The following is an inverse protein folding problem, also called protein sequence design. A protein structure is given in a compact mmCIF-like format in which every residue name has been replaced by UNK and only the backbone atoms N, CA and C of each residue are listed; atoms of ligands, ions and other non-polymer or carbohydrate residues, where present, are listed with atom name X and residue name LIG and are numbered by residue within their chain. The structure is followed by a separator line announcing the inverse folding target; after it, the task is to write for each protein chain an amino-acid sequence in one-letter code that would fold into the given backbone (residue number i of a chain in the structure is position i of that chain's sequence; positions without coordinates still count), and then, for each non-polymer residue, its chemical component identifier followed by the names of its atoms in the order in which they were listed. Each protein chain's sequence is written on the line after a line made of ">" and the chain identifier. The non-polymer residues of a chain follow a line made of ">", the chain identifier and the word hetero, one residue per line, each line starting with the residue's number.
data_IF_273246472424
#
_entry.id   IF_273246472424
#
_cell.length_a   1.000
_cell.length_b   1.000
_cell.length_c   1.000
_cell.angle_alpha   90.00
_cell.angle_beta   90.00
_cell.angle_gamma   90.00
#
_symmetry.space_group_name_H-M   'P 1'
#
loop_
_entity.id
_entity.type
_entity.pdbx_description
1 polymer ?
#
# COMPACT_ATOMS: atom_id res chain seq x y z
N UNK A 1 0.92 27.93 29.42
CA UNK A 1 1.97 27.96 28.33
C UNK A 1 1.36 26.08 28.30
N UNK A 2 2.21 25.73 27.38
CA UNK A 2 2.48 26.48 26.16
C UNK A 2 1.49 25.00 24.86
N UNK A 3 1.38 26.08 23.63
CA UNK A 3 1.37 25.29 22.28
C UNK A 3 0.43 24.86 21.92
N UNK A 4 -0.79 25.15 21.31
CA UNK A 4 -1.45 24.17 20.01
C UNK A 4 -0.41 24.37 19.05
N UNK A 5 -0.22 23.39 18.14
CA UNK A 5 0.15 23.14 17.02
C UNK A 5 -0.57 23.06 16.11
N UNK A 6 -1.00 24.08 15.21
CA UNK A 6 -1.79 23.61 14.18
C UNK A 6 -0.78 23.29 13.09
N UNK A 7 -1.18 21.79 12.61
CA UNK A 7 -0.83 21.31 11.16
C UNK A 7 -1.76 21.68 10.35
N UNK A 8 -1.67 22.20 9.40
CA UNK A 8 -2.44 22.41 8.09
C UNK A 8 -1.64 21.13 7.40
N UNK A 9 -2.51 20.18 6.69
CA UNK A 9 -2.25 19.49 5.86
C UNK A 9 -3.32 20.04 4.93
N UNK A 10 -3.93 20.95 4.58
CA UNK A 10 -4.52 21.22 2.76
C UNK A 10 -4.02 20.52 1.65
N UNK A 11 -3.93 19.52 1.97
CA UNK A 11 -3.55 18.57 0.67
C UNK A 11 -3.55 16.93 0.40
N UNK A 12 -4.98 16.57 0.30
CA UNK A 12 -5.31 15.33 -0.49
C UNK A 12 -6.85 14.79 -0.86
N UNK A 13 -7.37 16.11 -1.36
CA UNK A 13 -8.79 16.47 -1.68
C UNK A 13 -8.40 15.30 -2.96
N UNK A 14 -9.30 13.71 -2.58
CA UNK A 14 -9.62 12.94 -3.21
C UNK A 14 -9.44 11.57 -2.91
N UNK A 15 -8.88 11.01 -1.56
CA UNK A 15 -8.73 9.74 -1.42
C UNK A 15 -9.32 9.17 0.15
N UNK A 16 -10.53 9.29 -0.19
CA UNK A 16 -10.85 8.60 1.45
C UNK A 16 -11.57 7.22 1.10
N UNK A 17 -10.83 6.54 1.29
CA UNK A 17 -11.29 4.93 1.92
C UNK A 17 -9.55 4.49 3.21
N UNK A 18 -10.03 5.23 3.92
CA UNK A 18 -8.94 4.45 4.90
C UNK A 18 -9.37 3.67 5.31
N UNK A 19 -8.01 2.33 5.85
CA UNK A 19 -8.32 0.76 5.64
C UNK A 19 -8.73 1.33 7.30
N UNK A 20 -8.07 1.86 7.79
CA UNK A 20 -7.72 2.41 9.58
C UNK A 20 -9.28 2.37 9.66
N UNK A 21 -9.59 3.85 9.00
CA UNK A 21 -11.35 3.87 9.56
C UNK A 21 -12.42 2.84 9.57
N UNK A 22 -11.96 2.12 8.11
CA UNK A 22 -13.03 0.99 7.74
C UNK A 22 -13.04 -0.28 9.23
N UNK A 23 -11.71 -0.62 9.68
CA UNK A 23 -11.38 -1.59 10.78
C UNK A 23 -11.79 -1.01 11.61
N UNK A 24 -12.07 0.21 12.33
CA UNK A 24 -12.37 0.92 13.65
C UNK A 24 -14.09 0.02 13.41
N UNK A 25 -14.40 0.94 12.58
CA UNK A 25 -15.98 0.78 12.07
C UNK A 25 -16.30 -0.40 12.11
N UNK A 26 -15.90 -1.09 11.33
CA UNK A 26 -16.76 -2.78 11.22
C UNK A 26 -15.72 -3.87 11.72
N UNK A 27 -14.69 -4.09 12.90
CA UNK A 27 -13.90 -4.92 13.17
C UNK A 27 -13.74 -4.19 14.40
N UNK A 28 -13.33 -3.04 14.90
CA UNK A 28 -13.82 -2.51 16.01
C UNK A 28 -11.96 -2.63 16.53
N UNK A 29 -11.17 -2.83 15.88
CA UNK A 29 -9.72 -2.75 15.94
C UNK A 29 -8.73 -2.57 14.72
N UNK A 30 -7.65 -1.85 15.51
CA UNK A 30 -6.75 -1.46 14.10
C UNK A 30 -5.35 -2.66 14.44
N UNK A 31 -4.45 -3.11 13.13
CA UNK A 31 -3.95 -4.12 13.29
C UNK A 31 -2.76 -3.31 13.88
N UNK A 32 -1.63 -4.14 15.00
CA UNK A 32 -1.09 -3.31 15.45
C UNK A 32 0.65 -3.50 14.78
N UNK A 33 0.94 -4.47 13.92
CA UNK A 33 2.25 -4.92 12.96
C UNK A 33 1.94 -5.03 11.76
N UNK A 34 2.70 -4.86 11.33
CA UNK A 34 3.02 -5.47 9.84
C UNK A 34 2.62 -6.16 9.12
N UNK A 35 2.79 -7.53 10.05
CA UNK A 35 2.02 -8.84 9.01
C UNK A 35 0.45 -8.47 9.60
N UNK A 36 -0.61 -7.55 10.42
CA UNK A 36 -1.53 -7.27 10.59
C UNK A 36 -2.25 -6.73 9.34
N UNK A 37 -1.53 -5.33 9.46
CA UNK A 37 -1.86 -4.54 7.88
C UNK A 37 -1.69 -5.12 6.63
N UNK A 38 -0.48 -6.23 6.07
CA UNK A 38 -0.36 -7.37 5.48
C UNK A 38 -1.61 -7.91 5.06
N UNK A 39 -2.06 -8.55 6.13
CA UNK A 39 -3.01 -9.52 6.11
C UNK A 39 -4.55 -8.84 5.81
N UNK A 40 -4.94 -7.79 6.50
CA UNK A 40 -5.92 -7.13 5.89
C UNK A 40 -5.71 -6.50 4.45
N UNK A 41 -4.45 -6.15 4.15
CA UNK A 41 -4.85 -5.52 2.46
C UNK A 41 -4.81 -6.54 1.53
N UNK A 42 -4.24 -8.01 2.19
CA UNK A 42 -4.53 -9.33 1.24
C UNK A 42 -6.03 -9.28 1.45
N UNK A 43 -7.14 -9.34 2.74
CA UNK A 43 -7.99 -9.76 2.36
C UNK A 43 -9.13 -8.70 1.89
N UNK A 44 -8.45 -7.30 1.66
CA UNK A 44 -9.07 -6.18 0.76
C UNK A 44 -8.91 -6.47 -0.57
N UNK A 45 -7.72 -7.28 -0.85
CA UNK A 45 -7.36 -7.42 -2.96
C UNK A 45 -8.26 -8.57 -3.07
N UNK A 46 -8.45 -9.50 -2.10
CA UNK A 46 -9.54 -10.70 -2.53
C UNK A 46 -10.58 -10.02 -2.60
N UNK A 47 -11.28 -8.94 -1.72
CA UNK A 47 -12.63 -8.51 -2.11
C UNK A 47 -12.12 -7.33 -3.38
N UNK A 48 -11.63 -7.67 -4.45
CA UNK A 48 -11.23 -6.39 -5.41
C UNK A 48 -11.35 -4.97 -4.40
N UNK A 49 -11.07 -4.95 -3.42
CA UNK A 49 -11.56 -3.40 -2.82
C UNK A 49 -9.68 -3.07 -3.14
N UNK A 50 -9.30 -2.80 -3.93
CA UNK A 50 -7.48 -2.15 -4.41
C UNK A 50 -7.41 -0.91 -3.63
N UNK A 51 -8.45 0.07 -3.40
CA UNK A 51 -8.12 1.18 -2.67
C UNK A 51 -7.71 1.01 -1.49
N UNK A 52 -8.65 0.51 -0.02
CA UNK A 52 -8.35 -0.23 0.92
C UNK A 52 -7.03 -1.21 1.13
N UNK A 53 -6.69 -2.18 -0.27
CA UNK A 53 -5.92 -2.94 0.10
C UNK A 53 -4.83 -2.26 -0.27
N UNK A 54 -4.43 -1.19 -0.66
CA UNK A 54 -3.41 -0.17 -1.12
C UNK A 54 -3.34 0.49 0.43
N UNK A 55 -3.94 1.08 0.91
CA UNK A 55 -3.62 1.60 1.94
C UNK A 55 -3.64 0.90 3.52
N UNK A 56 -3.90 -0.56 3.20
CA UNK A 56 -3.19 -1.89 3.89
C UNK A 56 -1.80 -2.08 3.80
N UNK A 57 -1.51 -2.29 3.03
CA UNK A 57 -0.06 -2.52 2.37
C UNK A 57 0.88 -0.88 2.41
N UNK A 58 0.26 -0.17 2.49
CA UNK A 58 1.16 1.20 2.39
C UNK A 58 1.41 1.16 4.35
N UNK A 59 0.61 1.32 5.13
CA UNK A 59 0.78 0.69 6.30
C UNK A 59 1.54 -0.32 6.95
N UNK A 60 1.65 -1.39 6.43
CA UNK A 60 2.43 -2.63 6.15
C UNK A 60 3.90 -2.62 6.21
N UNK A 61 4.22 -1.57 4.60
CA UNK A 61 5.54 -1.35 4.22
C UNK A 61 6.16 -0.41 5.40
N UNK A 62 5.40 0.74 5.80
CA UNK A 62 5.24 1.59 7.02
C UNK A 62 6.11 0.89 8.42
N UNK A 63 5.53 0.24 8.73
CA UNK A 63 5.67 -0.42 9.67
C UNK A 63 7.00 -1.62 9.90
N UNK A 64 7.21 -2.34 8.33
CA UNK A 64 8.06 -3.22 8.24
C UNK A 64 8.37 -3.04 6.61
N UNK A 65 10.03 -2.05 6.91
CA UNK A 65 10.21 -1.87 5.14
C UNK A 65 10.77 -3.38 4.44
N UNK A 66 11.16 -3.99 4.95
CA UNK A 66 11.64 -5.48 4.53
C UNK A 66 10.62 -6.28 4.12
N UNK A 67 9.12 -6.31 4.02
CA UNK A 67 8.41 -6.98 3.44
C UNK A 67 7.83 -7.07 2.10
N UNK A 68 8.85 -7.48 1.48
CA UNK A 68 8.72 -7.69 -0.15
C UNK A 68 7.13 -8.26 -0.63
N UNK A 69 6.76 -9.02 -0.05
CA UNK A 69 5.26 -9.49 0.03
C UNK A 69 4.66 -8.77 0.08
N UNK A 70 4.30 -7.41 0.87
CA UNK A 70 3.53 -6.44 0.73
C UNK A 70 3.92 -5.46 -0.37
N UNK A 71 4.95 -5.18 -0.49
CA UNK A 71 5.28 -4.20 -2.12
C UNK A 71 4.73 -4.93 -3.07
N UNK A 72 4.72 -6.48 -3.34
CA UNK A 72 4.65 -7.25 -4.64
C UNK A 72 3.13 -6.92 -5.06
N UNK A 73 2.42 -7.42 -3.74
CA UNK A 73 0.67 -7.28 -3.83
C UNK A 73 0.35 -5.81 -3.79
N UNK A 74 1.16 -5.12 -3.21
CA UNK A 74 0.47 -3.47 -3.48
C UNK A 74 0.90 -3.31 -4.79
N UNK A 75 1.55 -3.74 -5.43
CA UNK A 75 1.83 -2.87 -6.86
C UNK A 75 1.08 -3.89 -7.79
N UNK A 76 0.38 -4.97 -7.49
CA UNK A 76 -0.28 -5.77 -8.50
C UNK A 76 -2.06 -4.76 -8.16
N UNK A 77 -2.36 -4.76 -6.84
CA UNK A 77 -3.34 -3.64 -6.22
C UNK A 77 -3.65 -2.13 -7.38
N UNK A 78 -2.23 -1.43 -7.47
CA UNK A 78 -1.76 -0.57 -8.20
C UNK A 78 -1.82 -0.33 -9.35
N UNK A 79 -1.40 -1.30 -9.96
CA UNK A 79 -1.95 -2.01 -11.43
C UNK A 79 -3.57 -1.60 -11.58
N UNK A 80 -4.21 -2.39 -10.81
CA UNK A 80 -5.49 -2.83 -10.80
C UNK A 80 -6.51 -1.55 -10.58
N UNK A 81 -5.92 -0.84 -9.94
CA UNK A 81 -6.42 0.71 -10.29
C UNK A 81 -5.98 2.07 -11.06
N UNK A 82 -5.10 1.15 -12.52
CA UNK A 82 -4.18 2.16 -13.29
C UNK A 82 -3.76 3.18 -12.47
N UNK A 83 -2.78 3.18 -11.20
CA UNK A 83 -1.79 3.93 -10.56
C UNK A 83 -0.55 3.05 -11.04
N UNK A 84 -0.40 3.12 -12.39
CA UNK A 84 1.04 2.55 -12.85
C UNK A 84 2.35 3.04 -11.82
N UNK A 85 2.44 4.50 -11.90
CA UNK A 85 3.69 4.87 -11.31
C UNK A 85 4.22 4.42 -9.76
N UNK A 86 2.97 4.45 -9.16
CA UNK A 86 3.13 3.66 -8.07
C UNK A 86 3.77 2.38 -7.64
N UNK A 87 2.93 1.77 -9.02
CA UNK A 87 3.10 -0.03 -8.81
C UNK A 87 4.73 -0.15 -9.03
N UNK A 88 4.74 0.82 -9.93
CA UNK A 88 6.47 0.98 -10.41
C UNK A 88 7.54 1.24 -9.31
N UNK A 89 6.98 1.87 -8.43
CA UNK A 89 7.81 2.35 -7.23
C UNK A 89 7.52 1.25 -6.24
N UNK A 90 6.67 0.59 -6.25
CA UNK A 90 6.46 -0.70 -5.17
C UNK A 90 7.37 -1.97 -5.73
N UNK A 91 7.57 -1.95 -6.80
CA UNK A 91 7.94 -2.88 -7.62
C UNK A 91 9.28 -2.59 -7.61
N UNK A 92 10.26 -2.08 -7.71
CA UNK A 92 11.81 -1.01 -7.14
C UNK A 92 12.11 -1.74 -5.92
N UNK A 93 10.97 -1.32 -4.78
CA UNK A 93 11.57 -1.99 -3.59
C UNK A 93 11.08 -3.00 -3.48
N UNK A 94 10.13 -3.90 -3.82
CA UNK A 94 10.35 -5.42 -3.89
C UNK A 94 11.67 -5.63 -5.10
N UNK A 95 11.54 -5.56 -5.41
CA UNK A 95 13.19 -5.88 -6.63
C UNK A 95 14.85 -5.53 -5.59
N UNK A 96 14.40 -4.66 -5.03
CA UNK A 96 15.53 -3.82 -4.57
C UNK A 96 15.63 -5.11 -2.52
N UNK A 97 14.92 -5.86 -2.32
CA UNK A 97 14.65 -6.40 -1.06
C UNK A 97 15.08 -8.20 -1.61
N UNK A 98 15.72 -8.37 -2.65
CA UNK A 98 15.97 -9.85 -3.28
C UNK A 98 15.00 -10.06 -3.58
N UNK A 99 13.69 -10.01 -3.75
CA UNK A 99 12.51 -10.41 -4.69
C UNK A 99 12.51 -10.64 -5.99
N UNK A 100 13.92 -11.57 -6.64
CA UNK A 100 13.80 -12.01 -8.54
C UNK A 100 12.66 -11.95 -9.28
N UNK A 101 11.39 -12.64 -8.33
CA UNK A 101 10.44 -12.63 -8.97
C UNK A 101 9.51 -11.34 -9.48
N UNK A 102 9.81 -10.33 -8.86
CA UNK A 102 9.17 -9.32 -9.38
C UNK A 102 9.89 -8.00 -10.32
N UNK A 103 11.26 -8.71 -10.76
CA UNK A 103 11.62 -8.13 -11.95
C UNK A 103 10.79 -8.38 -13.56
N UNK A 104 10.05 -9.37 -13.43
CA UNK A 104 9.59 -9.79 -14.80
C UNK A 104 8.02 -8.76 -14.32
N UNK A 105 7.65 -8.71 -12.98
CA UNK A 105 6.63 -7.34 -13.35
C UNK A 105 6.76 -5.92 -13.59
N UNK A 106 7.77 -5.64 -13.14
CA UNK A 106 8.35 -4.41 -13.21
C UNK A 106 8.91 -4.00 -14.68
N UNK A 107 9.27 -5.01 -15.57
CA UNK A 107 9.30 -4.68 -16.87
C UNK A 107 8.05 -4.85 -17.89
N UNK A 108 7.14 -5.64 -17.28
CA UNK A 108 5.75 -5.78 -18.13
C UNK A 108 5.21 -4.14 -17.80
N UNK A 109 5.39 -3.58 -16.58
CA UNK A 109 4.59 -2.23 -16.06
C UNK A 109 5.14 -1.33 -16.51
N UNK A 110 6.85 -1.29 -17.13
CA UNK A 110 7.19 -0.17 -17.54
C UNK A 110 7.04 0.18 -18.47
N UNK A 111 6.42 1.67 -19.00
CA UNK A 111 6.09 2.08 -20.79
C UNK A 111 7.69 2.17 -21.62
N UNK A 112 8.05 1.64 -22.68
CA UNK A 112 9.17 1.11 -23.09
C UNK A 112 10.16 0.38 -22.98
N UNK A 113 9.83 -0.84 -22.64
CA UNK A 113 11.08 -2.02 -23.23
C UNK A 113 11.18 -2.71 -24.39
N UNK A 114 11.24 -1.74 -25.60
CA UNK A 114 12.11 -2.42 -26.41
C UNK A 114 12.93 -1.59 -27.01
#
# INVERSE_FOLDING_TARGET
>A
MSAGEPTDDSKSAGKQSNAEEWLLLRIGAVPRNSLGWFRCGVGFYNKKDYARAIDSFEKSVELDPLNYNAYQIMARACIAVNRKDDAISALKQSVALDNPSDWQLLVEVRPGGH
#
